data_IF_995231639705
#
_entry.id   IF_995231639705
#
_cell.length_a   1.000
_cell.length_b   1.000
_cell.length_c   1.000
_cell.angle_alpha   90.00
_cell.angle_beta   90.00
_cell.angle_gamma   90.00
#
_symmetry.space_group_name_H-M   'P 1'
#
loop_
_entity.id
_entity.type
_entity.pdbx_description
1 polymer ?
#
# COMPACT_ATOMS: atom_id res chain seq x y z
N UNK A 1 1.52 13.37 -31.35
CA UNK A 1 0.36 13.21 -30.77
C UNK A 1 0.97 11.32 -30.89
N UNK A 2 1.83 11.44 -29.40
CA UNK A 2 2.45 10.13 -29.10
C UNK A 2 2.55 9.85 -27.25
N UNK A 3 1.04 10.00 -26.87
CA UNK A 3 0.51 9.46 -25.87
C UNK A 3 -0.19 7.79 -26.03
N UNK A 4 1.57 6.87 -27.13
CA UNK A 4 1.40 5.29 -26.58
C UNK A 4 1.89 5.25 -25.35
N UNK A 5 0.90 4.74 -24.40
CA UNK A 5 0.87 3.57 -23.36
C UNK A 5 1.74 4.05 -22.34
N UNK A 6 2.30 4.87 -21.84
CA UNK A 6 2.05 5.01 -20.01
C UNK A 6 1.18 3.82 -19.82
N UNK A 7 1.86 2.34 -19.22
CA UNK A 7 0.75 0.81 -19.02
C UNK A 7 0.40 1.25 -17.96
N UNK A 8 -0.83 0.39 -18.06
CA UNK A 8 -2.13 0.30 -17.21
C UNK A 8 -1.32 0.51 -15.87
N UNK A 9 -0.48 1.05 -14.97
CA UNK A 9 -0.24 0.74 -13.63
C UNK A 9 0.04 2.39 -13.70
N UNK A 10 0.26 3.56 -14.89
CA UNK A 10 0.60 4.57 -14.58
C UNK A 10 -1.14 5.15 -14.71
N UNK A 11 -1.62 4.73 -15.69
CA UNK A 11 -3.12 4.96 -15.23
C UNK A 11 -3.61 5.03 -14.49
N UNK A 12 -3.27 4.00 -13.54
CA UNK A 12 -4.00 3.87 -11.74
C UNK A 12 -3.61 4.85 -11.40
N UNK A 13 -2.65 5.61 -11.03
CA UNK A 13 -1.73 6.13 -10.41
C UNK A 13 -2.11 7.50 -10.74
N UNK A 14 -1.99 8.24 -11.69
CA UNK A 14 -2.81 9.15 -12.58
C UNK A 14 -4.22 9.53 -12.14
N UNK A 15 -5.43 8.43 -12.12
CA UNK A 15 -6.54 8.47 -11.54
C UNK A 15 -6.61 8.17 -10.18
N UNK A 16 -5.78 7.70 -9.62
CA UNK A 16 -5.61 7.77 -7.93
C UNK A 16 -5.42 9.50 -7.48
N UNK A 17 -4.50 10.07 -7.98
CA UNK A 17 -3.94 11.45 -7.90
C UNK A 17 -5.15 12.41 -8.13
N UNK A 18 -6.11 12.24 -8.91
CA UNK A 18 -7.00 13.15 -9.32
C UNK A 18 -8.06 12.66 -8.60
N UNK A 19 -8.42 11.39 -7.88
CA UNK A 19 -9.48 11.62 -7.07
C UNK A 19 -9.32 11.45 -5.52
N UNK A 20 -7.58 11.69 -5.25
CA UNK A 20 -7.07 12.33 -3.98
C UNK A 20 -6.51 14.00 -4.03
N UNK A 21 -7.16 14.90 -5.01
CA UNK A 21 -7.31 15.92 -5.39
C UNK A 21 -8.40 16.42 -4.92
N UNK A 22 -9.11 15.78 -5.61
CA UNK A 22 -10.79 16.23 -5.31
C UNK A 22 -11.08 15.66 -3.86
N UNK A 23 -10.69 14.48 -3.27
CA UNK A 23 -10.80 14.41 -2.10
C UNK A 23 -10.34 15.26 -1.30
N UNK A 24 -9.12 16.20 -1.28
CA UNK A 24 -8.35 17.05 -0.27
C UNK A 24 -8.76 18.16 -0.70
N UNK A 25 -9.73 18.62 -2.21
CA UNK A 25 -10.37 20.51 -2.16
C UNK A 25 -11.34 19.66 -1.11
N UNK A 26 -12.35 19.17 -1.27
CA UNK A 26 -13.78 18.66 -0.80
C UNK A 26 -13.50 18.46 0.83
N UNK A 27 -12.59 18.10 1.09
CA UNK A 27 -12.33 18.18 2.54
C UNK A 27 -11.99 19.55 2.97
N UNK A 28 -10.96 20.27 2.23
CA UNK A 28 -10.71 21.67 2.74
C UNK A 28 -12.23 22.86 2.62
N UNK A 29 -13.04 22.44 1.71
CA UNK A 29 -14.45 23.29 2.09
C UNK A 29 -14.99 22.97 2.84
N UNK A 30 -15.12 21.63 3.20
CA UNK A 30 -16.09 21.11 4.26
C UNK A 30 -15.60 21.17 6.12
N UNK A 31 -14.34 21.06 5.58
CA UNK A 31 -13.31 21.67 7.12
C UNK A 31 -14.20 22.98 7.19
N UNK A 32 -13.94 23.98 6.48
CA UNK A 32 -14.07 25.51 6.32
C UNK A 32 -15.42 25.46 6.81
N UNK A 33 -16.62 24.99 6.35
CA UNK A 33 -17.83 25.27 6.20
C UNK A 33 -17.81 24.25 7.75
N UNK A 34 -17.25 24.39 8.78
CA UNK A 34 -17.39 23.85 9.96
C UNK A 34 -18.94 22.42 10.46
N UNK A 35 -18.16 21.00 9.88
CA UNK A 35 -19.33 19.86 10.35
C UNK A 35 -20.03 19.96 11.35
N UNK A 36 -21.11 20.30 11.34
CA UNK A 36 -22.27 20.35 12.74
C UNK A 36 -22.22 18.97 11.96
N UNK A 37 -22.23 17.87 13.42
CA UNK A 37 -22.73 16.50 13.08
C UNK A 37 -24.04 16.40 13.56
N UNK A 38 -25.10 16.87 12.18
CA UNK A 38 -26.43 16.58 12.20
C UNK A 38 -27.24 15.47 12.30
N UNK A 39 -27.03 14.80 13.38
CA UNK A 39 -27.96 13.44 13.83
C UNK A 39 -27.12 12.25 13.67
N UNK A 40 -27.90 10.95 13.99
CA UNK A 40 -27.61 9.59 14.12
C UNK A 40 -27.06 8.85 12.67
N UNK A 41 -25.79 9.60 11.91
CA UNK A 41 -25.62 9.18 11.33
C UNK A 41 -24.10 7.54 11.94
N UNK A 42 -23.94 7.07 10.94
CA UNK A 42 -23.06 5.72 11.43
C UNK A 42 -22.27 5.61 10.20
N UNK A 43 -20.80 5.12 10.32
CA UNK A 43 -19.73 5.45 9.55
C UNK A 43 -19.05 3.90 9.82
N UNK A 44 -18.90 3.37 8.61
CA UNK A 44 -18.06 1.56 8.77
C UNK A 44 -16.74 1.58 8.16
N UNK A 45 -15.56 2.13 9.09
CA UNK A 45 -14.59 1.88 8.67
C UNK A 45 -13.78 1.13 7.63
N UNK A 46 -14.11 -0.32 8.18
CA UNK A 46 -13.65 -1.64 7.40
C UNK A 46 -14.90 -1.54 6.03
N UNK A 47 -14.37 -1.24 4.90
CA UNK A 47 -15.05 -1.01 4.30
C UNK A 47 -14.00 -2.14 2.69
N UNK A 48 -13.77 -3.35 2.78
CA UNK A 48 -13.01 -4.51 2.06
C UNK A 48 -14.07 -4.76 1.61
N UNK A 49 -15.04 -5.28 1.97
CA UNK A 49 -16.28 -5.81 1.34
C UNK A 49 -17.67 -5.58 0.46
N UNK A 50 -17.55 -3.83 1.00
CA UNK A 50 -18.37 -3.22 0.52
C UNK A 50 -18.77 -2.52 -0.82
N UNK A 51 -19.79 -2.69 -1.35
CA UNK A 51 -19.43 -2.36 -2.72
C UNK A 51 -18.84 -0.76 -3.06
N UNK A 52 -18.01 -0.53 -4.25
CA UNK A 52 -17.76 0.88 -4.58
C UNK A 52 -18.74 1.80 -4.73
N UNK A 53 -18.71 3.29 -4.45
CA UNK A 53 -20.00 4.54 -4.81
C UNK A 53 -20.00 3.90 -6.51
N UNK A 54 -21.54 4.22 -6.76
CA UNK A 54 -22.15 4.12 -7.77
C UNK A 54 -21.72 5.44 -8.98
N UNK A 55 -21.81 6.53 -8.01
CA UNK A 55 -21.90 8.03 -8.53
C UNK A 55 -21.10 8.85 -7.85
N UNK A 56 -20.62 9.58 -8.28
CA UNK A 56 -19.92 10.90 -7.05
C UNK A 56 -20.79 11.62 -6.57
N UNK A 57 -21.95 11.07 -6.48
CA UNK A 57 -22.62 11.75 -4.79
C UNK A 57 -22.75 10.65 -3.90
N UNK A 58 -22.54 9.93 -4.34
CA UNK A 58 -22.24 8.82 -3.41
C UNK A 58 -21.07 8.69 -2.81
N UNK A 59 -20.04 8.90 -3.55
CA UNK A 59 -18.77 8.99 -3.30
C UNK A 59 -18.02 10.30 -2.62
N UNK A 60 -18.88 11.61 -2.68
CA UNK A 60 -18.92 12.67 -1.70
C UNK A 60 -19.70 12.78 -0.43
N UNK A 61 -20.89 11.76 -0.57
CA UNK A 61 -21.12 11.50 0.59
C UNK A 61 -20.38 10.45 2.05
N UNK A 62 -20.03 9.60 0.93
CA UNK A 62 -19.26 8.98 1.49
C UNK A 62 -17.67 9.20 2.53
N UNK A 63 -17.51 10.43 1.54
CA UNK A 63 -16.13 11.32 1.99
C UNK A 63 -16.60 11.84 3.45
N UNK A 64 -18.02 12.66 3.09
CA UNK A 64 -18.16 13.35 4.29
C UNK A 64 -18.74 12.33 5.50
N UNK A 65 -19.24 11.44 5.18
CA UNK A 65 -19.06 10.17 6.57
C UNK A 65 -17.76 10.56 6.79
N UNK A 66 -17.06 9.48 6.51
CA UNK A 66 -15.49 9.43 6.82
C UNK A 66 -14.75 10.56 7.54
N UNK A 67 -15.00 12.06 7.06
CA UNK A 67 -14.53 13.12 7.32
C UNK A 67 -15.03 13.20 9.03
N UNK A 68 -16.29 12.93 8.97
CA UNK A 68 -17.27 13.09 10.42
C UNK A 68 -16.49 12.19 11.46
N UNK A 69 -16.28 10.87 11.02
CA UNK A 69 -15.66 10.51 12.02
C UNK A 69 -14.15 10.57 12.24
N UNK A 70 -13.74 11.11 11.67
CA UNK A 70 -11.83 11.58 12.04
C UNK A 70 -12.21 12.56 12.99
N UNK A 71 -13.05 13.73 12.61
CA UNK A 71 -13.37 14.94 13.09
C UNK A 71 -13.74 14.53 14.44
N UNK A 72 -14.72 13.54 14.28
CA UNK A 72 -15.65 13.00 16.13
C UNK A 72 -14.18 12.16 16.65
N UNK A 73 -13.67 11.53 15.92
CA UNK A 73 -12.21 10.76 16.87
C UNK A 73 -11.35 11.93 17.64
N UNK A 74 -11.05 12.77 16.97
CA UNK A 74 -10.37 13.73 17.60
C UNK A 74 -11.31 14.84 18.45
N UNK A 75 -11.94 15.33 18.23
CA UNK A 75 -13.18 15.69 19.47
C UNK A 75 -13.23 15.05 20.77
N UNK A 76 -13.37 13.69 20.16
CA UNK A 76 -13.37 12.81 21.37
C UNK A 76 -11.96 12.74 22.33
N UNK A 77 -10.65 12.79 21.83
CA UNK A 77 -9.74 13.08 22.09
C UNK A 77 -9.40 13.96 22.84
N UNK A 78 -10.57 15.19 22.67
CA UNK A 78 -10.17 16.29 23.42
C UNK A 78 -9.70 17.55 22.32
N UNK A 79 -9.07 17.25 21.56
CA UNK A 79 -8.45 18.44 20.90
C UNK A 79 -9.51 19.69 20.54
N UNK A 80 -9.21 20.87 20.72
CA UNK A 80 -10.39 22.30 20.26
C UNK A 80 -10.19 22.11 18.62
N UNK A 81 -11.62 22.44 18.15
CA UNK A 81 -12.07 22.59 16.78
C UNK A 81 -10.96 23.35 15.56
N UNK A 82 -10.70 24.35 15.48
CA UNK A 82 -9.72 25.05 15.55
C UNK A 82 -8.49 24.16 14.86
N UNK A 83 -7.97 23.75 15.82
CA UNK A 83 -6.61 22.27 15.86
C UNK A 83 -7.06 21.02 15.14
N UNK A 84 -8.42 20.82 14.68
CA UNK A 84 -8.59 19.76 14.68
C UNK A 84 -8.57 20.31 12.94
N UNK A 85 -9.65 21.49 12.61
CA UNK A 85 -9.61 21.71 11.45
C UNK A 85 -8.10 21.70 10.88
N UNK A 86 -7.03 22.57 11.14
CA UNK A 86 -5.66 22.53 10.73
C UNK A 86 -4.92 21.27 10.78
N UNK A 87 -5.29 20.25 11.92
CA UNK A 87 -4.46 18.83 11.71
C UNK A 87 -5.12 18.00 10.62
N UNK A 88 -6.33 17.96 9.73
CA UNK A 88 -7.04 17.66 8.88
C UNK A 88 -6.61 18.40 7.86
N UNK A 89 -6.43 19.32 7.35
CA UNK A 89 -6.26 20.09 6.40
C UNK A 89 -4.88 20.04 5.84
N UNK A 90 -3.59 20.13 6.76
CA UNK A 90 -2.04 19.24 6.50
C UNK A 90 -2.37 17.43 6.71
N UNK A 91 -3.38 17.15 7.22
CA UNK A 91 -2.92 15.73 7.16
C UNK A 91 -3.32 15.47 5.68
N UNK A 92 -4.34 16.03 4.63
CA UNK A 92 -5.18 15.28 3.16
C UNK A 92 -3.68 16.36 2.20
N UNK A 93 -3.25 17.52 2.33
CA UNK A 93 -2.39 18.15 2.08
C UNK A 93 -1.07 17.51 1.33
N UNK A 94 -0.71 16.97 2.78
CA UNK A 94 0.82 16.34 3.21
C UNK A 94 0.78 15.01 2.12
N UNK A 95 -0.79 13.80 2.79
CA UNK A 95 -1.01 12.76 1.58
C UNK A 95 -0.93 13.24 -0.24
N UNK A 96 -1.30 14.17 -0.29
CA UNK A 96 -1.54 14.33 -1.56
C UNK A 96 0.43 14.92 -2.27
N UNK A 97 0.46 15.82 -1.52
CA UNK A 97 2.16 16.15 -2.07
C UNK A 97 2.63 15.00 -1.86
N UNK A 98 3.09 13.71 -0.68
CA UNK A 98 3.88 12.56 -1.22
C UNK A 98 3.18 11.63 -2.22
N UNK A 99 2.18 11.72 -2.63
CA UNK A 99 1.53 10.96 -3.56
C UNK A 99 1.62 11.36 -5.12
N UNK A 100 1.73 12.71 -5.22
CA UNK A 100 2.73 13.44 -6.34
C UNK A 100 4.13 13.44 -6.45
N UNK A 101 4.78 13.35 -5.08
CA UNK A 101 6.00 13.30 -5.21
C UNK A 101 6.57 11.36 -5.70
N UNK A 102 5.98 10.51 -6.01
CA UNK A 102 5.98 9.56 -6.56
C UNK A 102 6.89 9.45 -7.83
N UNK A 103 7.42 9.00 -7.92
CA UNK A 103 8.74 8.57 -8.93
C UNK A 103 8.14 7.81 -9.94
N UNK A 104 8.35 7.18 -10.86
CA UNK A 104 8.25 6.52 -11.88
C UNK A 104 8.57 4.95 -11.44
N UNK A 105 9.62 4.75 -11.03
CA UNK A 105 9.94 3.60 -10.27
C UNK A 105 8.59 3.20 -9.14
N UNK A 106 9.00 4.32 -8.25
CA UNK A 106 7.88 3.77 -7.02
C UNK A 106 6.52 3.61 -7.71
N UNK A 107 6.43 3.87 -8.57
CA UNK A 107 4.58 3.48 -9.46
C UNK A 107 5.11 1.67 -9.87
N UNK A 108 6.02 1.79 -10.03
CA UNK A 108 6.50 0.44 -10.99
C UNK A 108 6.20 -0.53 -9.84
N UNK A 109 7.68 -0.51 -8.64
CA UNK A 109 7.42 -1.02 -7.36
C UNK A 109 5.96 -1.59 -7.16
N UNK A 110 5.42 -0.20 -6.77
CA UNK A 110 3.38 -0.73 -5.98
C UNK A 110 3.24 -1.58 -6.93
N UNK A 111 2.96 -1.40 -8.34
CA UNK A 111 2.63 -2.17 -8.80
C UNK A 111 2.65 -4.18 -9.76
N UNK A 112 4.38 -3.70 -9.44
CA UNK A 112 4.53 -5.29 -8.89
C UNK A 112 4.55 -6.02 -8.35
N UNK A 113 4.46 -5.66 -6.95
CA UNK A 113 4.63 -5.89 -5.32
C UNK A 113 2.93 -6.22 -5.39
N UNK A 114 1.73 -5.40 -6.13
CA UNK A 114 0.70 -5.49 -5.78
C UNK A 114 0.20 -7.30 -6.79
N UNK A 115 1.04 -7.32 -8.09
CA UNK A 115 0.78 -8.61 -8.85
C UNK A 115 1.63 -9.49 -8.53
N UNK A 116 2.79 -9.15 -7.46
CA UNK A 116 3.05 -10.91 -7.08
C UNK A 116 2.37 -10.86 -5.73
N UNK A 117 1.67 -10.08 -4.91
CA UNK A 117 0.91 -10.17 -3.93
C UNK A 117 -0.23 -10.99 -4.46
N UNK A 118 -0.71 -11.25 -5.59
CA UNK A 118 -2.12 -11.74 -6.40
C UNK A 118 -1.64 -13.48 -6.24
N UNK A 119 -0.62 -13.63 -6.39
CA UNK A 119 -0.60 -14.93 -6.39
C UNK A 119 0.14 -15.57 -5.02
N UNK A 120 0.90 -14.96 -4.29
CA UNK A 120 1.18 -14.93 -3.01
C UNK A 120 1.79 -14.03 -2.13
N UNK A 121 1.21 -14.08 -0.70
CA UNK A 121 0.55 -12.98 0.01
C UNK A 121 2.31 -12.16 0.49
N UNK A 122 3.12 -13.53 0.54
CA UNK A 122 4.39 -12.70 1.26
C UNK A 122 5.29 -12.42 0.10
N UNK A 123 4.68 -12.80 -1.16
CA UNK A 123 6.09 -12.70 -2.41
C UNK A 123 5.99 -11.18 -2.46
N UNK A 124 7.16 -10.32 -2.92
CA UNK A 124 8.11 -9.28 -2.90
C UNK A 124 8.64 -9.20 -4.50
N UNK A 125 8.65 -8.06 -5.32
CA UNK A 125 9.28 -7.62 -5.91
C UNK A 125 10.44 -6.75 -5.68
N UNK A 126 11.48 -7.08 -6.05
CA UNK A 126 13.07 -6.43 -5.98
C UNK A 126 13.90 -5.75 -6.90
N UNK A 127 13.35 -4.62 -7.05
CA UNK A 127 14.05 -3.41 -8.35
C UNK A 127 15.75 -3.86 -8.29
N UNK A 128 16.37 -4.43 -9.29
CA UNK A 128 17.75 -4.35 -9.59
C UNK A 128 18.91 -3.60 -8.59
N UNK A 129 18.33 -2.48 -8.21
CA UNK A 129 19.42 -1.61 -7.22
C UNK A 129 19.37 -2.03 -6.11
N UNK A 130 18.31 -2.54 -5.31
CA UNK A 130 18.19 -3.53 -4.20
C UNK A 130 18.42 -5.19 -4.07
N UNK A 131 18.48 -5.59 -5.40
CA UNK A 131 18.93 -7.14 -5.54
C UNK A 131 20.03 -7.43 -4.42
N UNK A 132 21.21 -6.62 -4.24
CA UNK A 132 22.68 -6.68 -4.06
C UNK A 132 22.40 -7.32 -2.26
N UNK A 133 21.41 -7.47 -1.57
CA UNK A 133 21.35 -7.63 -0.37
C UNK A 133 20.14 -8.33 0.11
N UNK A 134 20.26 -9.57 -0.13
CA UNK A 134 19.28 -10.44 0.56
C UNK A 134 19.26 -11.63 0.69
N UNK A 135 21.37 -11.83 1.13
CA UNK A 135 21.20 -13.36 1.40
C UNK A 135 21.27 -13.59 3.23
N UNK A 136 20.27 -12.57 3.98
CA UNK A 136 20.34 -12.70 5.17
C UNK A 136 18.74 -13.36 5.84
N UNK A 137 19.35 -14.87 5.48
CA UNK A 137 18.52 -15.84 6.39
C UNK A 137 17.39 -15.09 7.10
N UNK A 138 15.67 -15.26 6.84
CA UNK A 138 14.50 -15.17 7.40
C UNK A 138 14.16 -16.94 7.19
N UNK A 139 13.72 -17.51 8.38
CA UNK A 139 12.91 -18.44 8.72
C UNK A 139 11.78 -18.57 8.05
N UNK A 140 11.29 -18.32 6.68
CA UNK A 140 10.14 -18.37 6.07
C UNK A 140 10.06 -18.16 4.53
N UNK A 141 9.51 -19.20 4.03
CA UNK A 141 9.55 -19.47 2.05
C UNK A 141 9.16 -18.06 1.92
N UNK A 142 10.18 -16.93 1.15
CA UNK A 142 9.44 -15.93 0.61
C UNK A 142 9.89 -15.96 -1.03
N UNK A 143 9.45 -16.13 -1.88
CA UNK A 143 9.68 -15.84 -3.33
C UNK A 143 9.91 -14.34 -3.28
N UNK A 144 10.96 -14.04 -3.95
CA UNK A 144 11.87 -12.65 -4.39
C UNK A 144 11.57 -12.80 -6.15
N UNK A 145 10.61 -12.08 -7.11
CA UNK A 145 11.04 -11.88 -8.76
C UNK A 145 12.24 -10.38 -8.58
N UNK A 146 12.55 -10.89 -9.09
CA UNK A 146 13.47 -9.80 -9.91
C UNK A 146 13.31 -9.49 -11.60
N UNK A 147 13.78 -8.80 -11.78
CA UNK A 147 13.28 -8.08 -13.62
C UNK A 147 14.22 -7.74 -13.60
N UNK A 148 14.72 -8.19 -15.27
CA UNK A 148 16.44 -7.43 -15.81
C UNK A 148 15.51 -6.45 -17.04
N UNK A 149 15.69 -5.54 -17.35
CA UNK A 149 15.24 -5.16 -18.19
C UNK A 149 16.54 -5.33 -19.83
N UNK A 150 15.89 -6.48 -20.32
CA UNK A 150 16.05 -6.40 -21.81
C UNK A 150 15.21 -6.34 -22.14
N UNK A 151 14.62 -5.50 -24.10
CA UNK A 151 14.02 -4.78 -24.40
C UNK A 151 12.86 -5.77 -25.22
N UNK A 152 12.95 -7.13 -24.53
CA UNK A 152 11.43 -8.21 -25.11
C UNK A 152 11.41 -9.44 -24.31
N UNK A 153 10.31 -10.18 -24.57
CA UNK A 153 9.51 -10.48 -23.16
C UNK A 153 9.91 -10.26 -21.73
N UNK A 154 9.14 -10.34 -20.76
CA UNK A 154 9.38 -10.41 -19.35
C UNK A 154 9.93 -11.94 -18.56
N UNK A 155 11.02 -11.96 -19.10
CA UNK A 155 11.57 -13.49 -18.47
C UNK A 155 11.33 -13.50 -16.62
N UNK A 156 10.77 -14.41 -16.09
CA UNK A 156 10.60 -14.43 -14.58
C UNK A 156 11.97 -15.37 -14.45
N UNK A 157 13.02 -14.37 -14.18
CA UNK A 157 14.40 -14.85 -13.79
C UNK A 157 14.93 -15.09 -12.27
N UNK A 158 14.78 -16.57 -12.38
CA UNK A 158 15.08 -17.30 -10.67
C UNK A 158 13.31 -17.37 -10.05
N UNK A 159 12.50 -18.54 -10.28
CA UNK A 159 12.06 -19.75 -8.66
C UNK A 159 13.39 -19.80 -8.16
N UNK A 160 13.73 -19.16 -6.86
CA UNK A 160 14.99 -19.63 -5.92
C UNK A 160 14.01 -20.59 -4.79
N UNK A 161 13.82 -22.41 -5.39
CA UNK A 161 13.18 -22.74 -4.37
C UNK A 161 14.23 -23.15 -3.35
N UNK A 162 13.52 -23.48 -1.92
CA UNK A 162 14.14 -23.39 -0.82
C UNK A 162 15.62 -24.76 -1.04
N UNK A 163 16.36 -24.72 -0.91
CA UNK A 163 17.79 -25.76 -0.75
C UNK A 163 16.88 -26.19 0.74
N UNK A 164 16.43 -27.52 1.45
CA UNK A 164 16.33 -28.33 2.58
C UNK A 164 17.99 -28.19 3.15
N UNK A 165 18.54 -28.14 4.36
CA UNK A 165 20.01 -28.60 4.79
C UNK A 165 20.00 -30.46 4.50
N UNK A 166 20.36 -30.57 3.97
CA UNK A 166 20.67 -31.95 4.32
C UNK A 166 21.02 -32.33 5.79
N UNK A 167 20.21 -33.04 6.36
CA UNK A 167 20.13 -33.44 7.87
C UNK A 167 21.56 -34.44 8.19
N UNK A 168 23.24 -33.61 8.40
CA UNK A 168 23.79 -34.24 9.12
C UNK A 168 23.72 -35.41 9.49
N UNK A 169 23.92 -36.69 9.40
CA UNK A 169 24.23 -37.94 9.68
C UNK A 169 24.85 -37.89 11.30
N UNK A 170 23.83 -38.41 12.11
CA UNK A 170 24.48 -37.75 13.31
C UNK A 170 25.45 -39.12 13.57
N UNK A 171 27.08 -39.41 13.53
CA UNK A 171 27.72 -40.16 14.24
C UNK A 171 28.05 -39.48 15.74
N UNK A 172 27.22 -40.29 16.72
CA UNK A 172 27.28 -40.29 17.96
C UNK A 172 28.76 -41.66 18.13
N UNK A 173 29.58 -40.71 18.97
CA UNK A 173 30.80 -42.04 19.53
C UNK A 173 30.50 -43.33 20.31
N UNK A 174 30.76 -44.46 19.73
CA UNK A 174 30.61 -45.89 20.67
C UNK A 174 31.71 -45.57 21.71
N UNK A 175 31.20 -45.54 22.94
CA UNK A 175 32.12 -45.90 24.35
C UNK A 175 31.48 -47.54 24.27
N UNK A 176 33.30 -48.04 23.64
CA UNK A 176 33.78 -49.57 24.40
C UNK A 176 33.62 -49.87 25.93
N UNK A 177 33.36 -50.22 26.76
CA UNK A 177 33.83 -51.25 27.93
C UNK A 177 34.44 -52.55 26.96
N UNK A 178 35.02 -52.75 28.17
CA UNK A 178 35.58 -53.97 28.95
C UNK A 178 36.67 -54.24 29.32
N UNK A 179 37.27 -55.07 30.48
CA UNK A 179 37.85 -55.93 31.24
C UNK A 179 39.45 -54.51 31.59
#
# INVERSE_FOLDING_TARGET
MEEASRGAPFAIQERFLDRLALLTAFAGETLRAFVATSGKERYRRVRSTLPRPASEQEQRTLWRQRLIDEVLTLRLAGMREADIVTTLERRYSTRLAEAKARTQADVFELYMNAYARSFDPDARYFPAAGARATSTQQDGASIGVTLFASGAPVEVLALTPAVRPRARASSSPASASSA
#
